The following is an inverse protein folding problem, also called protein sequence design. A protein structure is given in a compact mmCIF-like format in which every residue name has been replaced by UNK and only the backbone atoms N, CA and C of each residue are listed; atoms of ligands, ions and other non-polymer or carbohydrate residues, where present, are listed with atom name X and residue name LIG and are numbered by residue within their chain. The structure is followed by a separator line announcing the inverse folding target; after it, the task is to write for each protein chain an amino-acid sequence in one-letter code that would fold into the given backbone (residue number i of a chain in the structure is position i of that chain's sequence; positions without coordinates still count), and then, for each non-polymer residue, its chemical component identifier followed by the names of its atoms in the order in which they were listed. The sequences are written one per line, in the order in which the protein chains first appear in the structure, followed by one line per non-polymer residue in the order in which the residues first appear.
data_IF_010087900103
#
_entry.id   IF_010087900103
#
_cell.length_a   1.000
_cell.length_b   1.000
_cell.length_c   1.000
_cell.angle_alpha   90.00
_cell.angle_beta   90.00
_cell.angle_gamma   90.00
#
_symmetry.space_group_name_H-M   'P 1'
#
loop_
_entity.id
_entity.type
_entity.pdbx_description
1 polymer ?
#
# COMPACT_ATOMS: atom_id res chain seq x y z
N UNK A 1 2.04 6.74 19.04
CA UNK A 1 0.86 5.47 18.62
C UNK A 1 -0.60 5.23 18.04
N UNK A 2 -0.84 4.63 17.54
CA UNK A 2 -2.43 4.62 16.94
C UNK A 2 -2.93 3.51 17.23
N UNK A 3 -4.62 3.14 17.65
CA UNK A 3 -5.33 2.70 17.80
C UNK A 3 -6.09 1.99 16.37
N UNK A 4 -6.99 0.62 16.95
CA UNK A 4 -7.60 0.53 15.93
C UNK A 4 -8.56 1.00 14.86
N UNK A 5 -9.17 2.07 15.57
CA UNK A 5 -10.21 2.83 14.90
C UNK A 5 -9.29 4.10 13.57
N UNK A 6 -8.06 4.39 14.69
CA UNK A 6 -6.84 5.40 13.53
C UNK A 6 -6.66 4.29 12.29
N UNK A 7 -6.25 3.03 12.19
CA UNK A 7 -5.76 2.41 11.18
C UNK A 7 -6.93 2.21 10.41
N UNK A 8 -8.04 1.29 10.89
CA UNK A 8 -9.68 1.08 10.17
C UNK A 8 -9.71 2.37 9.28
N UNK A 9 -9.67 3.89 9.70
CA UNK A 9 -9.93 4.97 9.04
C UNK A 9 -9.39 5.69 8.01
N UNK A 10 -7.40 5.35 8.50
CA UNK A 10 -6.73 5.35 7.36
C UNK A 10 -7.01 4.55 6.18
N UNK A 11 -7.20 3.01 6.35
CA UNK A 11 -7.04 2.46 5.12
C UNK A 11 -8.45 2.65 4.42
N UNK A 12 -9.01 2.56 5.30
CA UNK A 12 -10.80 3.32 4.27
C UNK A 12 -10.35 4.94 3.55
N UNK A 13 -10.04 5.60 4.22
CA UNK A 13 -9.25 6.74 3.46
C UNK A 13 -8.47 6.62 2.10
N UNK A 14 -7.77 5.69 2.22
CA UNK A 14 -6.59 5.26 0.89
C UNK A 14 -7.72 4.84 0.21
N UNK A 15 -8.28 4.03 0.67
CA UNK A 15 -9.15 2.98 -0.70
C UNK A 15 -9.85 4.50 -1.16
N UNK A 16 -10.85 5.38 -0.32
CA UNK A 16 -11.77 6.60 -1.20
C UNK A 16 -10.37 7.05 -2.13
N UNK A 17 -9.23 7.36 -1.53
CA UNK A 17 -8.45 8.36 -2.35
C UNK A 17 -7.92 7.72 -3.81
N UNK A 18 -7.63 6.40 -3.81
CA UNK A 18 -7.23 5.17 -4.91
C UNK A 18 -9.10 5.13 -5.56
N UNK A 19 -10.25 5.38 -5.42
CA UNK A 19 -11.14 5.16 -5.55
C UNK A 19 -11.37 6.77 -6.78
N UNK A 20 -11.25 7.91 -6.05
CA UNK A 20 -10.95 9.27 -6.82
C UNK A 20 -10.39 9.15 -7.94
N UNK A 21 -8.63 8.89 -7.73
CA UNK A 21 -7.81 9.10 -9.03
C UNK A 21 -7.68 7.75 -9.59
N UNK A 22 -8.81 6.74 -9.65
CA UNK A 22 -8.26 5.28 -10.65
C UNK A 22 -8.41 5.67 -12.05
N UNK A 23 -8.79 6.52 -12.37
CA UNK A 23 -8.58 6.88 -14.32
C UNK A 23 -7.32 7.32 -14.34
N UNK A 24 -6.81 8.41 -13.42
CA UNK A 24 -5.73 8.50 -13.65
C UNK A 24 -4.04 7.67 -13.35
N UNK A 25 -4.50 6.71 -12.47
CA UNK A 25 -3.37 5.06 -12.57
C UNK A 25 -3.74 4.68 -13.74
N UNK A 26 -4.93 4.43 -14.06
CA UNK A 26 -5.36 3.42 -15.10
C UNK A 26 -4.81 4.25 -16.42
N UNK A 27 -4.41 5.52 -16.95
CA UNK A 27 -3.92 6.20 -17.75
C UNK A 27 -2.15 5.57 -17.84
N UNK A 28 -1.75 5.11 -16.74
CA UNK A 28 -0.06 5.03 -16.39
C UNK A 28 0.17 4.08 -16.69
N UNK A 29 -0.88 3.00 -16.84
CA UNK A 29 -0.42 1.29 -17.09
C UNK A 29 -0.35 1.12 -18.54
N UNK A 30 1.07 0.72 -18.68
CA UNK A 30 1.75 0.32 -19.65
C UNK A 30 2.40 -1.00 -19.61
N UNK A 31 3.01 -1.38 -18.70
CA UNK A 31 3.45 -2.46 -17.85
C UNK A 31 2.52 -3.45 -16.78
N UNK A 32 2.56 -4.68 -17.03
CA UNK A 32 3.27 -5.74 -17.45
C UNK A 32 2.48 -5.69 -19.39
N UNK A 33 1.41 -5.27 -18.72
CA UNK A 33 0.51 -5.35 -20.06
C UNK A 33 -0.07 -3.85 -20.40
N UNK A 34 0.01 -3.45 -21.37
CA UNK A 34 -1.06 -1.85 -21.19
C UNK A 34 -2.12 -1.75 -21.59
N UNK A 35 -3.26 -2.53 -20.20
CA UNK A 35 -4.46 -2.90 -20.60
C UNK A 35 -5.67 -1.52 -19.91
N UNK A 36 -4.94 -0.76 -19.48
CA UNK A 36 -5.37 0.65 -18.73
C UNK A 36 -6.28 0.00 -17.64
N UNK A 37 -5.90 -0.84 -16.34
CA UNK A 37 -7.04 -1.20 -15.83
C UNK A 37 -6.21 -1.12 -14.16
N UNK A 38 -5.13 -0.49 -14.27
CA UNK A 38 -4.72 -0.90 -12.68
C UNK A 38 -5.00 0.00 -11.70
N UNK A 39 -5.45 0.85 -12.31
CA UNK A 39 -5.71 1.98 -10.55
C UNK A 39 -7.28 1.23 -10.76
N UNK A 40 -8.18 0.86 -11.16
CA UNK A 40 -9.42 0.51 -11.63
C UNK A 40 -9.56 -0.76 -10.55
N UNK A 41 -8.81 -1.90 -10.89
CA UNK A 41 -8.04 -3.30 -10.27
C UNK A 41 -7.83 -2.75 -8.83
N UNK A 42 -6.36 -1.79 -8.37
CA UNK A 42 -6.15 -1.45 -7.07
C UNK A 42 -7.57 -0.65 -6.35
N UNK A 43 -8.77 -0.22 -6.82
CA UNK A 43 -9.49 0.84 -5.97
C UNK A 43 -10.45 -0.65 -6.11
N UNK A 44 -10.88 -1.72 -6.97
CA UNK A 44 -12.02 -2.27 -6.30
C UNK A 44 -11.26 -3.52 -5.20
N UNK A 45 -10.07 -3.95 -5.09
CA UNK A 45 -9.47 -4.96 -3.78
C UNK A 45 -9.02 -4.06 -3.00
N UNK A 46 -8.91 -2.70 -2.84
CA UNK A 46 -9.09 -2.05 -1.46
C UNK A 46 -10.28 -1.70 -1.05
N UNK A 47 -11.47 -1.28 -2.28
CA UNK A 47 -12.55 -0.99 -2.03
C UNK A 47 -13.21 -2.51 -1.23
N UNK A 48 -12.83 -3.54 -1.54
CA UNK A 48 -13.57 -4.72 -0.34
C UNK A 48 -13.07 -4.54 1.11
N UNK A 49 -12.10 -4.26 1.40
CA UNK A 49 -12.02 -3.51 2.53
C UNK A 49 -12.60 -2.76 3.25
N UNK A 50 -12.12 -1.69 2.39
CA UNK A 50 -13.46 -0.12 2.97
C UNK A 50 -14.54 -0.52 3.68
N UNK A 51 -15.48 -1.68 2.74
CA UNK A 51 -16.49 -1.70 2.93
C UNK A 51 -16.74 -2.60 4.37
N UNK A 52 -16.18 -3.58 4.28
CA UNK A 52 -16.07 -4.62 5.49
C UNK A 52 -15.51 -3.93 6.59
N UNK A 53 -14.18 -2.63 6.55
CA UNK A 53 -13.62 -2.16 7.74
C UNK A 53 -14.82 -0.84 8.30
N UNK A 54 -15.83 -0.76 7.41
CA UNK A 54 -17.00 0.24 7.70
C UNK A 54 -17.68 -0.17 8.73
N UNK A 55 -17.96 -1.58 8.74
CA UNK A 55 -18.53 -1.75 9.87
C UNK A 55 -18.23 -2.48 10.83
N UNK A 56 -17.03 -2.18 11.03
CA UNK A 56 -16.28 -2.19 12.57
C UNK A 56 -16.37 -1.32 13.15
N UNK A 57 -16.39 -1.42 14.67
CA UNK A 57 -16.93 -0.30 15.85
C UNK A 57 -15.36 -0.01 15.68
N UNK A 58 -15.58 1.12 17.13
CA UNK A 58 -14.50 2.42 17.04
C UNK A 58 -13.51 2.03 18.54
N UNK A 59 -13.54 0.71 18.82
CA UNK A 59 -13.07 -0.08 19.95
C UNK A 59 -12.35 -1.32 19.10
N UNK A 60 -12.41 -1.15 17.81
CA UNK A 60 -11.24 -1.97 17.39
C UNK A 60 -9.79 -2.59 17.94
N UNK A 61 -9.43 -3.40 17.64
CA UNK A 61 -7.97 -3.03 17.71
C UNK A 61 -7.14 -3.16 16.63
N UNK A 62 -5.72 -2.57 16.30
CA UNK A 62 -5.22 -2.89 15.23
C UNK A 62 -4.77 -4.09 14.78
N UNK A 63 -4.90 -5.40 15.67
CA UNK A 63 -5.00 -6.73 14.76
C UNK A 63 -6.17 -6.92 13.84
N UNK A 64 -7.42 -6.70 14.94
CA UNK A 64 -8.40 -6.51 14.18
C UNK A 64 -8.71 -5.73 12.71
N UNK A 65 -8.55 -4.74 13.01
CA UNK A 65 -8.19 -3.58 11.53
C UNK A 65 -7.69 -4.41 10.28
N UNK A 66 -6.24 -4.53 10.79
CA UNK A 66 -5.74 -4.86 9.43
C UNK A 66 -5.81 -6.24 9.03
N UNK A 67 -6.34 -7.37 10.13
CA UNK A 67 -7.08 -8.92 9.77
C UNK A 67 -8.28 -8.36 8.81
N UNK A 68 -9.02 -7.60 9.00
CA UNK A 68 -10.18 -7.78 8.17
C UNK A 68 -9.74 -6.97 6.62
N UNK A 69 -8.86 -6.00 6.78
CA UNK A 69 -8.49 -5.37 5.49
C UNK A 69 -7.98 -6.30 4.64
N UNK A 70 -7.00 -7.11 5.11
CA UNK A 70 -6.07 -7.98 4.40
C UNK A 70 -7.05 -9.23 3.83
N UNK A 71 -7.52 -9.75 4.74
CA UNK A 71 -8.96 -10.72 4.28
C UNK A 71 -9.75 -10.67 3.18
N UNK A 72 -10.45 -9.12 3.42
CA UNK A 72 -11.16 -8.49 2.71
C UNK A 72 -10.70 -8.29 0.66
N UNK A 73 -9.60 -7.83 0.67
CA UNK A 73 -8.36 -7.62 -0.23
C UNK A 73 -8.53 -9.10 -0.95
N UNK A 74 -7.80 -10.17 0.11
CA UNK A 74 -7.61 -11.42 -0.80
C UNK A 74 -8.91 -11.92 -1.69
N UNK A 75 -9.61 -11.85 -1.09
CA UNK A 75 -11.62 -12.00 -1.61
C UNK A 75 -11.89 -11.49 -2.68
N UNK A 76 -11.52 -10.10 -2.77
CA UNK A 76 -11.87 -9.23 -3.46
C UNK A 76 -10.59 -8.48 -4.62
N UNK A 77 -9.39 -9.05 -5.08
CA UNK A 77 -8.01 -8.95 -5.35
C UNK A 77 -8.50 -9.24 -7.00
N UNK A 78 -8.24 -8.06 -7.35
CA UNK A 78 -8.64 -8.16 -8.81
C UNK A 78 -7.15 -7.76 -9.89
N UNK A 79 -6.44 -8.49 -10.73
CA UNK A 79 -5.85 -8.48 -11.54
C UNK A 79 -4.51 -8.41 -10.97
N UNK A 80 -2.96 -8.23 -11.58
CA UNK A 80 -1.81 -8.42 -10.57
C UNK A 80 -1.09 -7.30 -9.76
N UNK A 81 -2.11 -6.10 -10.29
CA UNK A 81 -1.40 -4.96 -9.42
C UNK A 81 -2.80 -4.91 -7.59
N UNK A 82 -3.78 -5.78 -8.38
CA UNK A 82 -4.58 -5.98 -6.84
C UNK A 82 -4.01 -7.32 -6.12
N UNK A 83 -3.84 -8.35 -6.64
CA UNK A 83 -3.29 -9.39 -5.98
C UNK A 83 -1.74 -8.97 -5.12
N UNK A 84 -0.73 -8.52 -5.89
CA UNK A 84 0.61 -7.39 -4.89
C UNK A 84 0.09 -6.40 -3.93
N UNK A 85 -1.05 -5.59 -4.13
CA UNK A 85 -1.57 -5.16 -2.82
C UNK A 85 -2.03 -6.20 -2.26
N UNK A 86 -2.73 -7.06 -1.71
CA UNK A 86 -3.38 -7.80 -1.21
C UNK A 86 -2.39 -8.68 -0.30
N UNK A 87 -1.01 -8.74 -0.83
CA UNK A 87 -0.16 -9.85 -0.53
C UNK A 87 0.37 -8.19 0.67
N UNK A 88 0.57 -7.18 0.09
CA UNK A 88 1.11 -6.24 0.98
C UNK A 88 0.72 -6.12 2.21
N UNK A 89 -0.70 -6.01 2.28
CA UNK A 89 -1.73 -5.76 3.89
C UNK A 89 -1.64 -7.11 4.07
N UNK A 90 -1.22 -8.05 3.70
CA UNK A 90 -1.54 -9.74 4.55
C UNK A 90 0.07 -9.64 5.23
N UNK A 91 0.92 -9.37 4.46
CA UNK A 91 2.14 -9.30 5.73
C UNK A 91 1.77 -8.48 6.62
N UNK A 92 1.25 -7.21 6.26
CA UNK A 92 1.11 -5.99 7.03
C UNK A 92 0.59 -6.43 8.89
N UNK A 93 -0.64 -7.16 8.44
CA UNK A 93 -1.70 -7.73 9.35
C UNK A 93 -0.90 -8.54 9.75
N UNK A 94 -0.23 -9.63 9.44
CA UNK A 94 0.55 -10.92 10.44
C UNK A 94 1.49 -9.74 11.23
N UNK A 95 2.36 -9.21 10.84
CA UNK A 95 3.30 -8.29 11.76
C UNK A 95 2.48 -7.32 13.13
N UNK A 96 1.23 -7.44 12.73
CA UNK A 96 0.33 -6.51 13.62
C UNK A 96 -1.05 -7.71 14.66
N UNK A 97 -0.31 -8.66 14.11
CA UNK A 97 -1.03 -9.99 15.30
C UNK A 97 -1.47 -9.67 16.70
N UNK A 98 -2.50 -10.01 17.50
CA UNK A 98 -2.19 -9.27 18.68
C UNK A 98 -2.48 -8.08 19.42
N UNK A 99 -2.11 -7.53 18.57
CA UNK A 99 -1.78 -5.91 18.82
C UNK A 99 -3.12 -5.16 19.08
N UNK A 100 -3.34 -4.18 20.26
CA UNK A 100 -4.40 -3.69 20.25
C UNK A 100 -4.10 -2.06 19.55
N UNK A 101 -2.65 -1.67 20.07
CA UNK A 101 -2.33 -0.19 19.65
C UNK A 101 -1.41 -0.49 18.47
N UNK A 102 -0.26 0.41 17.69
CA UNK A 102 0.61 0.15 17.28
C UNK A 102 1.67 1.44 17.22
N UNK A 103 2.52 1.16 17.68
CA UNK A 103 3.86 2.52 17.71
C UNK A 103 4.57 2.44 16.27
N UNK A 104 5.04 3.53 16.03
CA UNK A 104 6.19 3.77 14.67
C UNK A 104 6.82 2.40 14.59
N UNK A 105 7.36 1.44 15.44
CA UNK A 105 8.44 0.49 15.33
C UNK A 105 7.56 -0.80 14.75
N UNK A 106 6.02 -0.92 14.96
CA UNK A 106 5.38 -1.71 15.41
C UNK A 106 5.07 -1.71 13.45
N UNK A 107 4.24 -0.28 13.14
CA UNK A 107 4.75 0.04 11.93
C UNK A 107 5.78 -0.63 11.01
N UNK A 108 6.98 -0.11 11.03
CA UNK A 108 8.24 -0.32 10.50
C UNK A 108 7.84 -1.61 10.17
N UNK A 109 7.49 -2.42 11.02
CA UNK A 109 7.83 -3.97 11.29
C UNK A 109 6.71 -4.57 10.14
N UNK A 110 5.80 -4.01 10.40
CA UNK A 110 4.08 -4.20 9.96
C UNK A 110 4.98 -4.20 7.52
N UNK A 111 5.27 -3.43 7.60
CA UNK A 111 5.80 -2.63 5.94
C UNK A 111 6.57 -3.62 5.49
N UNK A 112 7.68 -3.94 6.70
CA UNK A 112 8.62 -5.29 6.15
C UNK A 112 8.08 -6.60 5.91
N UNK A 113 7.34 -7.08 6.90
CA UNK A 113 6.79 -7.79 6.53
C UNK A 113 5.53 -8.13 5.23
N UNK A 114 5.16 -6.84 5.35
CA UNK A 114 4.46 -6.95 3.90
C UNK A 114 5.33 -6.91 2.71
N UNK A 115 6.14 -6.39 2.20
CA UNK A 115 7.19 -6.78 1.41
C UNK A 115 7.74 -7.76 1.02
N UNK A 116 8.08 -8.38 2.60
CA UNK A 116 8.42 -9.74 2.46
C UNK A 116 7.56 -10.50 1.47
N UNK A 117 6.36 -10.57 2.12
CA UNK A 117 5.25 -11.54 1.75
C UNK A 117 5.02 -11.02 -0.05
N UNK A 118 5.31 -9.96 -0.48
CA UNK A 118 4.51 -9.85 -1.54
C UNK A 118 5.86 -10.22 -2.60
N UNK A 119 7.13 -10.08 -2.04
CA UNK A 119 8.48 -10.56 -3.01
C UNK A 119 8.44 -12.08 -3.19
N UNK A 120 7.86 -12.90 -2.21
CA UNK A 120 8.41 -13.98 -2.08
C UNK A 120 7.24 -15.03 -2.87
N UNK A 121 5.70 -13.86 -3.06
CA UNK A 121 5.01 -14.43 -3.81
C UNK A 121 4.86 -14.15 -5.48
N UNK A 122 5.58 -13.56 -5.75
CA UNK A 122 6.08 -13.05 -6.89
C UNK A 122 6.97 -14.02 -7.50
N UNK A 123 6.65 -14.55 -8.47
CA UNK A 123 7.57 -15.72 -9.35
C UNK A 123 8.80 -15.02 -9.92
N UNK A 124 8.42 -14.04 -10.21
CA UNK A 124 9.86 -13.09 -10.95
C UNK A 124 9.61 -11.54 -10.56
N UNK A 125 10.51 -11.21 -9.47
CA UNK A 125 10.10 -9.53 -9.04
C UNK A 125 11.17 -8.86 -10.20
N UNK A 126 10.48 -7.89 -10.81
CA UNK A 126 11.05 -7.10 -11.43
C UNK A 126 10.90 -5.37 -10.39
N UNK A 127 12.37 -4.72 -10.67
CA UNK A 127 12.17 -3.67 -9.92
C UNK A 127 12.02 -2.53 -11.15
N UNK A 128 11.29 -1.63 -10.77
CA UNK A 128 10.77 -0.18 -11.29
C UNK A 128 9.37 -0.86 -11.37
N UNK A 129 8.74 -1.19 -10.25
CA UNK A 129 7.66 -1.31 -10.25
C UNK A 129 7.00 -0.98 -8.68
N UNK A 130 6.21 -1.05 -8.62
CA UNK A 130 5.26 -1.29 -7.20
C UNK A 130 5.75 -1.80 -6.35
N UNK A 131 6.44 -2.74 -6.42
CA UNK A 131 7.34 -3.82 -5.35
C UNK A 131 8.45 -3.11 -5.09
N UNK A 132 9.16 -2.38 -5.94
CA UNK A 132 10.30 -1.27 -5.74
C UNK A 132 10.01 -0.38 -4.62
N UNK A 133 8.62 0.66 -5.36
CA UNK A 133 8.30 1.53 -4.27
C UNK A 133 7.78 1.29 -2.97
N UNK A 134 7.38 -0.16 -2.43
CA UNK A 134 7.37 -0.46 -1.12
C UNK A 134 8.06 -0.98 -0.76
N UNK A 135 8.86 -1.73 -1.70
CA UNK A 135 10.37 -2.18 -0.65
C UNK A 135 11.15 -1.05 -0.33
N UNK A 136 11.65 0.19 -0.69
CA UNK A 136 12.14 1.69 -0.78
C UNK A 136 11.70 2.66 0.30
N UNK A 137 10.12 2.46 0.27
CA UNK A 137 9.99 3.10 1.29
C UNK A 137 9.68 2.15 2.67
N UNK A 138 9.70 0.89 2.75
CA UNK A 138 10.23 -0.38 3.76
C UNK A 138 11.82 -0.12 4.20
N UNK A 139 12.39 0.17 3.74
CA UNK A 139 13.99 0.11 4.05
C UNK A 139 14.48 1.34 4.35
N UNK A 140 13.85 2.83 4.27
CA UNK A 140 13.90 4.01 4.74
C UNK A 140 13.43 3.88 5.95
N UNK A 141 12.39 3.51 5.62
CA UNK A 141 11.38 2.99 7.12
C UNK A 141 12.09 2.33 8.38
N UNK A 142 12.39 1.77 8.30
CA UNK A 142 13.19 0.59 8.87
C UNK A 142 14.83 1.35 9.36
N UNK A 143 15.35 2.04 8.56
CA UNK A 143 16.82 3.27 8.62
C UNK A 143 16.67 4.04 9.74
N UNK A 144 15.64 4.54 9.78
CA UNK A 144 14.92 6.14 10.22
C UNK A 144 15.09 6.47 11.79
N UNK A 145 14.56 5.54 12.59
CA UNK A 145 14.75 5.42 13.71
C UNK A 145 13.65 6.65 14.23
N UNK A 146 12.72 7.20 13.43
CA UNK A 146 11.80 7.84 13.94
C UNK A 146 10.84 7.04 14.86
N UNK A 147 10.42 7.65 16.38
CA UNK A 147 9.16 6.94 17.22
C UNK A 147 7.75 7.88 16.82
N UNK A 148 7.56 8.50 15.94
CA UNK A 148 6.21 9.05 15.87
C UNK A 148 5.92 8.88 14.34
N UNK A 149 4.80 8.32 14.47
CA UNK A 149 3.77 7.66 13.22
C UNK A 149 3.70 8.77 12.44
N UNK A 150 3.22 9.80 12.64
CA UNK A 150 2.94 10.86 11.86
C UNK A 150 4.15 11.06 10.71
N UNK A 151 5.16 11.78 11.65
CA UNK A 151 6.64 11.37 11.09
C UNK A 151 7.08 10.39 10.39
N UNK A 152 7.05 9.37 10.96
CA UNK A 152 7.41 8.20 10.42
C UNK A 152 6.81 8.18 8.47
N UNK A 153 5.39 8.15 8.91
CA UNK A 153 4.67 8.25 7.91
C UNK A 153 5.09 9.17 6.43
N UNK A 154 5.18 10.99 7.00
CA UNK A 154 5.81 11.58 6.03
C UNK A 154 7.13 10.96 5.72
N UNK A 155 7.79 10.31 6.04
CA UNK A 155 9.18 9.79 5.90
C UNK A 155 8.63 8.46 4.73
N UNK A 156 8.15 7.71 4.93
CA UNK A 156 6.81 6.62 3.83
C UNK A 156 7.08 7.32 2.62
N UNK A 157 5.97 7.96 2.62
CA UNK A 157 5.36 8.91 1.54
C UNK A 157 6.49 9.40 0.89
N UNK A 158 7.57 10.24 1.39
CA UNK A 158 8.74 10.86 0.60
C UNK A 158 9.71 9.68 -0.16
N UNK A 159 9.90 8.69 0.30
CA UNK A 159 10.61 7.44 -0.07
C UNK A 159 9.95 7.00 -1.03
N UNK A 160 8.87 6.55 -0.75
CA UNK A 160 7.99 6.44 -1.91
C UNK A 160 7.60 7.12 -2.88
N UNK A 161 7.50 8.26 -2.65
CA UNK A 161 7.46 8.97 -4.48
C UNK A 161 8.90 8.90 -4.81
N UNK A 162 9.89 9.43 -4.32
CA UNK A 162 11.55 9.33 -4.96
C UNK A 162 11.63 8.16 -5.75
N UNK A 163 11.39 6.72 -5.17
CA UNK A 163 11.26 5.50 -5.79
C UNK A 163 10.34 5.39 -7.04
N UNK A 164 9.19 5.73 -6.99
CA UNK A 164 8.24 6.00 -8.32
C UNK A 164 8.44 6.57 -8.92
N UNK A 165 9.10 8.10 -8.73
CA UNK A 165 10.07 9.04 -10.10
C UNK A 165 11.30 8.20 -10.38
N UNK A 166 12.15 7.21 -9.85
CA UNK A 166 12.91 6.61 -10.27
C UNK A 166 12.54 5.29 -11.30
N UNK A 167 11.27 4.82 -11.14
CA UNK A 167 10.34 3.69 -11.85
C UNK A 167 11.12 3.56 -13.40
N UNK A 168 11.08 5.02 -13.93
CA UNK A 168 11.37 4.47 -15.52
C UNK A 168 12.82 4.45 -15.69
N UNK A 169 13.86 5.07 -14.59
CA UNK A 169 15.58 4.27 -14.86
C UNK A 169 15.58 3.22 -14.76
N UNK A 170 14.42 2.76 -14.31
CA UNK A 170 14.83 1.11 -13.92
C UNK A 170 14.28 0.18 -14.78
N UNK A 171 12.93 0.49 -15.70
CA UNK A 171 11.93 -0.15 -16.21
C UNK A 171 11.76 0.49 -17.62
N UNK A 172 12.62 0.06 -18.52
CA UNK A 172 12.76 0.88 -20.01
C UNK A 172 11.48 1.01 -20.73
N UNK A 173 10.65 0.36 -20.51
CA UNK A 173 9.52 0.72 -21.18
C UNK A 173 8.66 1.92 -20.61
N UNK A 174 8.68 1.85 -18.87
CA UNK A 174 8.35 3.14 -18.95
C UNK A 174 8.69 4.39 -18.94
N UNK A 175 9.86 4.30 -19.53
CA UNK A 175 11.31 5.06 -19.89
C UNK A 175 10.51 6.00 -21.64
N UNK A 176 9.98 4.93 -22.07
CA UNK A 176 9.72 5.13 -23.34
C UNK A 176 8.56 5.23 -24.29
N UNK A 177 7.56 5.34 -22.37
CA UNK A 177 6.52 5.44 -22.88
C UNK A 177 6.51 6.89 -21.84
N UNK A 178 7.21 7.69 -21.28
CA UNK A 178 7.30 8.76 -20.56
C UNK A 178 6.61 8.87 -19.42
N UNK A 179 6.26 7.88 -18.47
CA UNK A 179 5.32 7.34 -17.12
C UNK A 179 5.98 7.00 -16.49
N UNK A 180 5.27 7.28 -15.10
CA UNK A 180 5.98 6.31 -13.83
C UNK A 180 5.46 4.74 -13.60
N UNK A 181 5.47 3.89 -12.55
CA UNK A 181 4.89 2.68 -12.69
C UNK A 181 3.62 3.13 -12.47
N UNK A 182 2.26 2.22 -12.80
CA UNK A 182 1.04 2.64 -12.50
C UNK A 182 0.66 2.13 -11.16
N UNK A 183 1.19 1.00 -11.11
CA UNK A 183 1.39 0.69 -9.64
C UNK A 183 1.68 1.09 -8.62
N UNK A 184 2.91 1.54 -8.82
CA UNK A 184 3.79 2.31 -7.70
C UNK A 184 2.63 3.45 -7.56
N UNK A 185 2.31 4.19 -8.65
CA UNK A 185 1.88 5.72 -8.84
C UNK A 185 0.45 5.31 -7.78
N UNK A 186 -0.29 4.12 -8.11
CA UNK A 186 -1.51 3.37 -7.00
C UNK A 186 -1.30 3.34 -5.66
N UNK A 187 -0.13 2.42 -5.52
CA UNK A 187 0.18 2.44 -3.65
C UNK A 187 0.60 3.71 -3.36
N UNK A 188 1.08 4.80 -3.75
CA UNK A 188 1.48 6.11 -3.43
C UNK A 188 0.24 6.88 -3.11
N UNK A 189 -1.03 6.70 -4.17
CA UNK A 189 -2.23 7.34 -3.85
C UNK A 189 -3.10 6.54 -2.24
N UNK A 190 -2.46 5.55 -2.57
CA UNK A 190 -3.57 4.83 -1.17
C UNK A 190 -2.75 5.02 0.06
N UNK A 191 -1.47 5.31 -0.10
CA UNK A 191 -0.50 6.05 1.22
C UNK A 191 -0.59 7.10 1.62
N UNK A 192 -0.94 8.01 0.51
CA UNK A 192 -1.44 9.51 0.51
C UNK A 192 -2.78 9.32 1.25
N UNK A 193 -3.57 8.88 1.04
CA UNK A 193 -5.10 8.88 1.53
C UNK A 193 -4.97 8.46 2.93
N UNK A 194 -4.10 7.66 3.50
CA UNK A 194 -3.92 7.25 5.14
C UNK A 194 -3.54 8.47 5.68
N UNK A 195 -2.26 9.17 5.22
CA UNK A 195 -2.11 10.16 5.67
C UNK A 195 -2.96 11.48 6.22
N UNK A 196 -3.62 11.40 5.36
CA UNK A 196 -4.58 12.31 5.96
C UNK A 196 -5.66 12.19 7.27
N UNK A 197 -5.22 10.74 7.44
CA UNK A 197 -6.41 10.30 8.78
C UNK A 197 -4.99 10.25 9.94
N UNK A 198 -3.74 10.05 9.61
CA UNK A 198 -2.64 10.06 10.52
C UNK A 198 -2.55 11.50 10.58
N UNK A 199 -2.32 12.16 10.56
CA UNK A 199 -2.51 13.88 10.65
C UNK A 199 -3.41 14.42 11.50
#
# INVERSE_FOLDING_TARGET
MINGKILRDAIISGSNNIFNQRAKVDELNVFPVPDGDTGTNMSMTVGAAGRELAALPDDVTVADAASTAASAMLRGARGNSGVITSLLFRGFSKALAGKKQADAADIVAALQKGVEAAYKAVMKPTEGTMLTVARVASEEAAACGINDVVELWDLVLDAAQRALDNTPNQLPVLKKAGVVDAGGQGLMVIFEGMDIVFK
#
